data_IF_907475437613
#
_entry.id   IF_907475437613
#
_cell.length_a   1.000
_cell.length_b   1.000
_cell.length_c   1.000
_cell.angle_alpha   90.00
_cell.angle_beta   90.00
_cell.angle_gamma   90.00
#
_symmetry.space_group_name_H-M   'P 1'
#
loop_
_entity.id
_entity.type
_entity.pdbx_description
1 polymer ?
#
# COMPACT_ATOMS: atom_id res chain seq x y z
N UNK A 1 43.86 3.68 -23.38
CA UNK A 1 44.10 3.55 -21.89
C UNK A 1 42.33 3.93 -21.66
N UNK A 2 41.81 2.92 -20.75
CA UNK A 2 40.21 2.96 -20.05
C UNK A 2 39.00 2.15 -20.70
N UNK A 3 39.27 1.41 -21.44
CA UNK A 3 38.18 0.93 -21.55
C UNK A 3 38.15 -0.38 -21.01
N UNK A 4 38.80 -0.90 -20.34
CA UNK A 4 38.56 -2.01 -19.39
C UNK A 4 38.62 -1.60 -17.75
N UNK A 5 37.22 -0.23 -17.44
CA UNK A 5 37.04 -0.40 -16.36
C UNK A 5 35.19 -0.44 -16.41
N UNK A 6 34.78 -0.70 -17.31
CA UNK A 6 33.05 -0.95 -17.83
C UNK A 6 32.51 -2.39 -17.40
N UNK A 7 33.97 -3.82 -17.67
CA UNK A 7 33.15 -5.29 -18.38
C UNK A 7 33.13 -5.80 -17.20
N UNK A 8 32.49 -6.09 -15.83
CA UNK A 8 32.35 -7.24 -14.96
C UNK A 8 31.60 -6.58 -13.37
N UNK A 9 30.58 -5.97 -13.76
CA UNK A 9 29.37 -5.66 -13.16
C UNK A 9 27.69 -5.74 -13.25
N UNK A 10 27.68 -6.25 -14.75
CA UNK A 10 26.28 -6.64 -15.22
C UNK A 10 25.99 -8.05 -15.69
N UNK A 11 24.98 -8.64 -14.99
CA UNK A 11 24.59 -9.74 -14.57
C UNK A 11 25.06 -10.74 -14.02
N UNK A 12 24.55 -10.71 -12.52
CA UNK A 12 24.00 -11.74 -11.43
C UNK A 12 23.32 -11.07 -10.20
N UNK A 13 23.25 -9.63 -10.04
CA UNK A 13 22.24 -8.85 -9.22
C UNK A 13 20.69 -8.17 -9.70
N UNK A 14 20.51 -9.06 -10.83
CA UNK A 14 19.41 -8.17 -11.55
C UNK A 14 17.98 -8.90 -11.16
N UNK A 15 17.87 -10.22 -10.61
CA UNK A 15 16.49 -11.04 -10.13
C UNK A 15 16.02 -10.68 -8.78
N UNK A 16 16.40 -10.00 -8.15
CA UNK A 16 16.41 -10.13 -6.65
C UNK A 16 15.97 -8.18 -7.01
N UNK A 17 16.62 -7.41 -7.56
CA UNK A 17 16.81 -6.41 -7.40
C UNK A 17 15.10 -5.57 -8.83
N UNK A 18 14.48 -7.05 -9.57
CA UNK A 18 13.78 -6.92 -10.45
C UNK A 18 12.45 -7.23 -9.49
N UNK A 19 12.12 -8.71 -8.73
CA UNK A 19 11.55 -8.76 -8.02
C UNK A 19 10.91 -7.51 -6.45
N UNK A 20 12.07 -7.38 -6.17
CA UNK A 20 11.88 -5.46 -5.23
C UNK A 20 11.32 -4.80 -5.68
N UNK A 21 11.89 -4.20 -6.95
CA UNK A 21 11.32 -3.21 -7.70
C UNK A 21 9.94 -3.49 -8.05
N UNK A 22 9.63 -4.38 -8.43
CA UNK A 22 8.10 -4.72 -8.82
C UNK A 22 7.36 -4.98 -7.43
N UNK A 23 7.66 -5.26 -6.46
CA UNK A 23 6.88 -5.38 -5.56
C UNK A 23 6.61 -3.47 -4.70
N UNK A 24 7.69 -2.81 -4.70
CA UNK A 24 7.75 -1.57 -4.35
C UNK A 24 6.66 -0.68 -5.32
N UNK A 25 6.46 -0.84 -6.61
CA UNK A 25 5.27 -0.83 -7.70
C UNK A 25 3.96 -0.86 -6.94
N UNK A 26 3.80 -1.94 -6.78
CA UNK A 26 2.34 -2.74 -6.33
C UNK A 26 2.20 -1.83 -4.72
N UNK A 27 3.28 -2.13 -4.00
CA UNK A 27 3.05 -0.99 -2.80
C UNK A 27 2.69 0.98 -3.11
N UNK A 28 3.76 1.19 -3.87
CA UNK A 28 3.22 2.95 -4.48
C UNK A 28 1.91 2.21 -5.15
N UNK A 29 1.19 1.83 -6.01
CA UNK A 29 -0.06 2.15 -6.45
C UNK A 29 -1.47 1.91 -5.30
N UNK A 30 -1.17 0.81 -4.58
CA UNK A 30 -2.03 0.99 -3.39
C UNK A 30 -2.18 1.89 -2.63
N UNK A 31 -0.94 2.75 -2.22
CA UNK A 31 -0.49 3.97 -1.49
C UNK A 31 -1.14 5.35 -2.01
N UNK A 32 -0.88 5.26 -3.27
CA UNK A 32 -2.26 6.13 -4.30
C UNK A 32 -2.90 5.92 -3.90
N UNK A 33 -3.85 4.44 -4.23
CA UNK A 33 -5.20 4.13 -3.93
C UNK A 33 -6.12 4.45 -2.55
N UNK A 34 -5.14 4.45 -1.39
CA UNK A 34 -5.54 4.67 -0.23
C UNK A 34 -5.58 5.96 0.01
N UNK A 35 -4.52 7.05 -0.61
CA UNK A 35 -4.31 8.67 -0.02
C UNK A 35 -5.93 8.89 -1.02
N UNK A 36 -6.35 8.74 -2.12
CA UNK A 36 -7.21 9.20 -2.85
C UNK A 36 -8.80 8.57 -2.49
N UNK A 37 -8.58 7.47 -1.72
CA UNK A 37 -10.19 7.07 -0.95
C UNK A 37 -10.48 7.99 0.24
N UNK A 38 -9.07 7.95 1.20
CA UNK A 38 -9.23 8.57 2.27
C UNK A 38 -9.54 9.72 2.28
N UNK A 39 -8.85 10.90 1.28
CA UNK A 39 -8.86 12.13 1.12
C UNK A 39 -10.72 12.00 0.34
N UNK A 40 -11.04 11.65 -0.51
CA UNK A 40 -12.14 11.64 -0.41
C UNK A 40 -13.66 11.41 0.37
N UNK A 41 -12.84 10.43 1.20
CA UNK A 41 -14.09 9.67 2.26
C UNK A 41 -13.96 10.93 3.95
N UNK A 42 -12.93 11.24 4.14
CA UNK A 42 -12.67 11.79 5.29
C UNK A 42 -12.54 13.65 4.85
N UNK A 43 -12.32 14.09 4.28
CA UNK A 43 -11.62 15.06 3.84
C UNK A 43 -12.55 16.11 3.06
N UNK A 44 -12.50 15.73 1.94
CA UNK A 44 -13.52 16.38 0.80
C UNK A 44 -14.75 17.10 0.80
N UNK A 45 -15.05 15.68 1.60
CA UNK A 45 -16.80 16.19 2.28
C UNK A 45 -16.91 17.86 3.11
N UNK A 46 -15.93 18.05 3.73
CA UNK A 46 -15.63 19.12 4.79
C UNK A 46 -15.67 20.35 4.52
N UNK A 47 -16.58 21.29 3.85
CA UNK A 47 -16.30 22.47 3.27
C UNK A 47 -15.73 22.97 4.35
N UNK A 48 -14.77 23.20 5.34
CA UNK A 48 -14.23 23.44 5.90
C UNK A 48 -13.32 23.98 5.56
N UNK A 49 -13.08 25.29 5.23
CA UNK A 49 -12.06 26.07 5.23
C UNK A 49 -10.23 26.74 5.99
N UNK A 50 -9.85 25.34 6.77
CA UNK A 50 -8.62 24.87 7.53
C UNK A 50 -8.01 24.61 6.33
N UNK A 51 -6.25 24.58 6.39
CA UNK A 51 -5.34 23.63 5.93
C UNK A 51 -4.83 23.17 6.66
N UNK A 52 -5.01 22.86 7.75
CA UNK A 52 -5.31 22.28 8.90
C UNK A 52 -6.22 20.74 9.09
N UNK A 53 -6.01 19.18 9.78
CA UNK A 53 -6.90 18.36 9.75
C UNK A 53 -7.18 18.88 11.07
N UNK A 54 -8.78 18.70 11.28
CA UNK A 54 -9.60 18.56 12.61
C UNK A 54 -9.26 17.55 12.87
N UNK A 55 -9.59 16.84 14.63
CA UNK A 55 -9.08 16.15 15.29
C UNK A 55 -10.37 14.96 14.61
N UNK A 56 -11.57 15.21 13.63
CA UNK A 56 -12.05 14.31 13.73
C UNK A 56 -12.04 13.76 12.21
N UNK A 57 -11.45 14.89 11.47
CA UNK A 57 -11.03 14.15 10.27
C UNK A 57 -9.65 13.06 10.40
N UNK A 58 -8.69 13.88 11.48
CA UNK A 58 -7.32 12.55 11.67
C UNK A 58 -8.21 11.06 12.45
N UNK A 59 -9.58 10.80 12.99
CA UNK A 59 -9.63 9.62 13.62
C UNK A 59 -10.41 9.26 12.32
N UNK A 60 -10.80 9.90 11.32
CA UNK A 60 -11.75 9.21 10.14
C UNK A 60 -10.72 8.61 9.44
N UNK A 61 -9.10 9.43 9.17
CA UNK A 61 -8.29 8.82 8.31
C UNK A 61 -7.93 7.43 8.81
N UNK A 62 -7.31 7.64 10.02
CA UNK A 62 -6.67 6.59 10.90
C UNK A 62 -7.55 4.97 10.68
N UNK A 63 -9.10 5.54 10.94
CA UNK A 63 -10.31 4.44 10.95
C UNK A 63 -10.38 4.01 8.95
N UNK A 64 -10.23 4.91 8.53
CA UNK A 64 -10.33 4.81 6.69
C UNK A 64 -9.07 3.63 5.92
N UNK A 65 -8.16 4.37 6.63
CA UNK A 65 -6.89 3.12 6.05
C UNK A 65 -6.57 2.04 6.98
N UNK A 66 -6.96 1.32 8.05
CA UNK A 66 -7.71 0.33 8.69
C UNK A 66 -8.72 -0.29 7.65
N UNK A 67 -9.87 0.01 7.26
CA UNK A 67 -11.24 -0.24 6.96
C UNK A 67 -10.66 -0.70 5.72
N UNK A 68 -9.31 0.08 4.95
CA UNK A 68 -9.32 -0.29 3.22
C UNK A 68 -8.42 -1.32 3.50
N UNK A 69 -7.26 -1.57 3.94
CA UNK A 69 -6.45 -2.84 4.24
C UNK A 69 -7.06 -4.02 4.65
N UNK A 70 -8.02 -4.11 5.49
CA UNK A 70 -9.45 -5.16 5.82
C UNK A 70 -9.96 -5.45 4.20
N UNK A 71 -10.44 -4.46 3.44
CA UNK A 71 -10.81 -4.53 2.13
C UNK A 71 -9.91 -5.04 1.32
N UNK A 72 -8.99 -5.00 1.22
CA UNK A 72 -7.73 -5.40 0.14
C UNK A 72 -7.40 -6.99 0.84
N UNK A 73 -7.65 -7.22 2.12
CA UNK A 73 -7.48 -8.84 2.57
C UNK A 73 -8.58 -9.46 2.05
N UNK A 74 -9.95 -8.84 2.20
CA UNK A 74 -11.05 -9.92 1.69
C UNK A 74 -10.83 -10.03 -0.10
N UNK A 75 -10.49 -9.23 -0.78
CA UNK A 75 -10.52 -8.98 -2.24
C UNK A 75 -9.33 -10.06 -2.71
N UNK A 76 -8.25 -9.91 -2.02
CA UNK A 76 -6.96 -10.85 -1.68
C UNK A 76 -7.61 -12.37 -1.90
N UNK A 77 -8.56 -12.69 -0.33
CA UNK A 77 -9.03 -13.67 0.00
C UNK A 77 -9.85 -14.55 -1.20
N UNK A 78 -11.10 -13.71 -1.87
CA UNK A 78 -11.56 -13.68 -2.73
C UNK A 78 -10.85 -14.00 -4.00
N UNK A 79 -10.08 -13.47 -4.45
CA UNK A 79 -9.37 -13.39 -5.39
C UNK A 79 -8.24 -15.38 -5.49
N UNK A 80 -7.57 -15.79 -4.36
CA UNK A 80 -7.38 -16.31 -4.50
C UNK A 80 -8.54 -17.60 -4.50
N UNK A 81 -9.82 -17.62 -4.47
CA UNK A 81 -10.81 -19.00 -4.01
C UNK A 81 -10.90 -19.29 -3.00
N UNK A 82 -10.54 -18.06 -1.63
CA UNK A 82 -11.06 -19.03 -0.38
C UNK A 82 -12.35 -18.38 -0.20
N UNK A 83 -13.26 -19.33 0.73
CA UNK A 83 -14.28 -19.12 1.24
C UNK A 83 -14.37 -18.50 2.31
N UNK A 84 -14.62 -16.86 2.36
CA UNK A 84 -14.42 -16.11 3.57
C UNK A 84 -15.58 -16.31 4.33
N UNK A 85 -15.12 -16.92 5.42
CA UNK A 85 -15.98 -16.49 6.70
C UNK A 85 -15.65 -15.51 7.37
N UNK A 86 -16.51 -14.20 7.86
CA UNK A 86 -16.10 -13.17 8.34
C UNK A 86 -15.61 -12.80 9.75
N UNK A 87 -14.80 -14.31 10.18
CA UNK A 87 -14.12 -13.98 11.29
C UNK A 87 -12.72 -14.47 11.73
N UNK A 88 -11.76 -13.75 11.93
CA UNK A 88 -10.04 -14.39 12.23
C UNK A 88 -8.73 -14.55 11.72
N UNK A 89 -8.88 -14.12 10.41
CA UNK A 89 -7.63 -14.37 10.14
C UNK A 89 -6.56 -13.04 9.64
N UNK A 90 -6.72 -12.13 10.25
CA UNK A 90 -5.12 -11.44 9.99
C UNK A 90 -3.93 -12.15 10.85
N UNK A 91 -3.14 -11.76 9.97
CA UNK A 91 -2.04 -12.57 9.90
C UNK A 91 -1.23 -11.24 11.42
N UNK A 92 -0.86 -11.95 12.55
CA UNK A 92 -0.77 -11.35 13.31
C UNK A 92 1.19 -11.23 13.12
N UNK A 93 1.74 -10.18 13.12
CA UNK A 93 3.24 -9.99 12.94
C UNK A 93 3.64 -10.75 14.26
N UNK A 94 4.91 -12.04 13.82
CA UNK A 94 5.33 -12.26 14.60
C UNK A 94 6.44 -11.76 15.50
N UNK A 95 7.17 -11.52 16.83
CA UNK A 95 7.55 -11.00 17.50
C UNK A 95 9.18 -10.77 16.98
#
# INVERSE_FOLDING_TARGET
MNFLWRQGKQTEESSSLKEAGEEALLFADMFGRIVSSCYHKCIESATSGGKELSIAEGACVDRCVSKFLQAQQIIADVTKGVNIEPSSSSPQPSP
#
